data_IF_073206367310
#
_entry.id   IF_073206367310
#
_cell.length_a   1.000
_cell.length_b   1.000
_cell.length_c   1.000
_cell.angle_alpha   90.00
_cell.angle_beta   90.00
_cell.angle_gamma   90.00
#
_symmetry.space_group_name_H-M   'P 1'
#
loop_
_entity.id
_entity.type
_entity.pdbx_description
1 polymer ?
#
# COMPACT_ATOMS: atom_id res chain seq x y z
N UNK A 1 12.91 14.11 6.32
CA UNK A 1 14.23 14.05 5.40
C UNK A 1 14.51 15.30 4.76
N UNK A 2 13.13 15.64 4.01
CA UNK A 2 13.36 16.63 3.52
C UNK A 2 12.61 18.00 3.96
N UNK A 3 13.25 19.26 4.00
CA UNK A 3 12.27 20.27 4.35
C UNK A 3 12.84 21.21 4.32
N UNK A 4 11.47 22.04 3.37
CA UNK A 4 11.49 23.23 2.79
C UNK A 4 11.73 24.44 3.37
N UNK A 5 11.56 24.24 4.62
CA UNK A 5 12.58 25.42 5.68
C UNK A 5 13.46 25.67 6.00
N UNK A 6 14.71 24.53 5.56
CA UNK A 6 16.11 24.45 5.58
C UNK A 6 16.44 25.53 4.83
N UNK A 7 17.75 25.96 5.45
CA UNK A 7 18.55 27.11 4.88
C UNK A 7 19.10 26.60 3.27
N UNK A 8 19.36 25.32 3.23
CA UNK A 8 19.31 24.95 1.65
C UNK A 8 18.56 24.53 0.79
N UNK A 9 18.34 24.66 -0.64
CA UNK A 9 17.15 24.31 -1.31
C UNK A 9 17.11 22.93 -1.32
N UNK A 10 15.77 22.74 -1.98
CA UNK A 10 15.07 21.06 -2.03
C UNK A 10 15.81 20.17 -2.94
N UNK A 11 16.71 20.97 -3.82
CA UNK A 11 17.39 19.91 -4.87
C UNK A 11 18.69 19.73 -4.23
N UNK A 12 19.44 20.80 -3.42
CA UNK A 12 20.81 20.31 -2.95
C UNK A 12 20.32 19.04 -2.31
N UNK A 13 19.35 19.36 -0.77
CA UNK A 13 18.85 18.40 -0.07
C UNK A 13 18.75 17.11 -0.80
N UNK A 14 18.13 16.72 -1.71
CA UNK A 14 18.10 15.54 -2.67
C UNK A 14 19.49 15.14 -3.49
N UNK A 15 20.29 15.86 -3.63
CA UNK A 15 21.15 15.54 -4.22
C UNK A 15 22.20 14.70 -3.01
N UNK A 16 22.72 15.25 -1.95
CA UNK A 16 22.95 14.69 -0.77
C UNK A 16 22.20 13.84 0.13
N UNK A 17 20.96 13.26 -0.33
CA UNK A 17 20.46 12.23 0.38
C UNK A 17 20.26 11.30 -0.98
N UNK A 18 20.56 11.33 -1.99
CA UNK A 18 21.01 10.67 -3.21
C UNK A 18 19.33 10.16 -4.11
N UNK A 19 18.59 10.75 -3.60
CA UNK A 19 16.65 10.33 -3.87
C UNK A 19 16.61 11.24 -5.46
N UNK A 20 15.31 10.52 -6.32
CA UNK A 20 15.18 11.25 -7.26
C UNK A 20 14.72 12.55 -6.77
N UNK A 21 14.88 14.31 -7.28
CA UNK A 21 14.23 15.55 -7.22
C UNK A 21 12.93 15.15 -7.68
N UNK A 22 11.74 14.18 -8.20
CA UNK A 22 10.68 13.98 -7.92
C UNK A 22 10.34 13.81 -6.46
N UNK A 23 11.08 12.70 -6.28
CA UNK A 23 10.53 11.97 -4.54
C UNK A 23 10.73 13.07 -3.99
N UNK A 24 10.84 14.14 -3.52
CA UNK A 24 10.74 14.94 -3.12
C UNK A 24 8.99 15.76 -3.09
N UNK A 25 8.81 15.93 -4.04
CA UNK A 25 7.39 16.28 -4.18
C UNK A 25 6.14 15.88 -3.47
N UNK A 26 6.54 14.11 -3.03
CA UNK A 26 6.06 13.44 -3.42
C UNK A 26 5.59 13.26 -1.71
N UNK A 27 4.53 13.47 -0.78
CA UNK A 27 4.12 13.25 0.33
C UNK A 27 3.65 12.24 0.88
N UNK A 28 4.52 11.38 1.66
CA UNK A 28 3.85 10.30 2.35
C UNK A 28 2.60 10.30 2.68
N UNK A 29 1.85 9.81 2.42
CA UNK A 29 0.08 9.35 2.60
C UNK A 29 0.20 7.88 3.32
N UNK A 30 -0.19 8.20 4.70
CA UNK A 30 -0.42 6.67 5.63
C UNK A 30 -1.55 5.89 4.41
N UNK A 31 -1.25 4.68 4.64
CA UNK A 31 -2.42 3.88 4.00
C UNK A 31 -3.70 3.89 4.90
N UNK A 32 -4.70 3.69 4.54
CA UNK A 32 -5.84 3.85 5.11
C UNK A 32 -5.93 2.48 5.98
N UNK A 33 -6.91 2.03 6.72
CA UNK A 33 -6.92 0.57 7.67
C UNK A 33 -7.46 -0.35 6.48
N UNK A 34 -8.14 0.30 5.64
CA UNK A 34 -8.75 -0.68 4.77
C UNK A 34 -7.67 -0.75 3.60
N UNK A 35 -6.61 -0.08 2.86
CA UNK A 35 -5.42 -0.54 2.35
C UNK A 35 -4.97 -1.41 3.52
N UNK A 36 -4.30 -0.94 4.59
CA UNK A 36 -3.50 -2.18 5.05
C UNK A 36 -4.12 -3.57 5.31
N UNK A 37 -5.33 -3.54 5.52
CA UNK A 37 -5.82 -4.97 5.42
C UNK A 37 -6.37 -5.77 4.30
N UNK A 38 -5.88 -4.76 2.91
CA UNK A 38 -6.20 -5.87 1.79
C UNK A 38 -4.58 -5.93 1.75
N UNK A 39 -3.63 -5.28 2.02
CA UNK A 39 -2.31 -5.83 1.85
C UNK A 39 -2.10 -7.03 2.80
N UNK A 40 -2.02 -7.31 3.68
CA UNK A 40 -2.28 -8.25 4.63
C UNK A 40 -2.82 -9.94 4.05
N UNK A 41 -4.10 -9.35 3.14
CA UNK A 41 -4.91 -10.60 2.51
C UNK A 41 -4.30 -10.70 1.31
N UNK A 42 -3.47 -9.93 0.49
CA UNK A 42 -2.40 -10.49 -0.52
C UNK A 42 -1.66 -11.35 0.21
N UNK A 43 -1.40 -11.25 1.51
CA UNK A 43 0.16 -11.51 1.64
C UNK A 43 -0.33 -12.63 1.66
N UNK A 44 -0.82 -12.98 2.78
CA UNK A 44 -1.91 -14.26 3.35
C UNK A 44 -1.85 -15.35 1.90
N UNK A 45 -2.68 -14.54 0.80
CA UNK A 45 -2.56 -15.68 -0.25
C UNK A 45 -1.79 -15.93 -1.19
N UNK A 46 -0.86 -14.95 -0.89
CA UNK A 46 0.55 -15.27 -1.61
C UNK A 46 1.09 -16.70 -0.80
N UNK A 47 1.29 -15.71 0.32
CA UNK A 47 1.71 -17.66 1.44
C UNK A 47 0.67 -18.76 0.83
N UNK A 48 -0.37 -19.07 0.68
CA UNK A 48 -1.20 -20.03 0.40
C UNK A 48 -1.31 -20.63 -0.91
N UNK A 49 -0.94 -19.69 -1.80
CA UNK A 49 -0.93 -19.72 -3.30
C UNK A 49 0.51 -18.82 -4.30
N UNK A 50 1.73 -19.70 -4.23
CA UNK A 50 3.13 -18.61 -4.42
C UNK A 50 3.02 -18.66 -5.69
N UNK A 51 2.11 -19.73 -7.07
CA UNK A 51 2.07 -19.54 -8.25
C UNK A 51 1.07 -18.36 -8.59
N UNK A 52 0.23 -17.59 -8.03
CA UNK A 52 -0.97 -17.31 -7.79
C UNK A 52 -0.18 -15.38 -8.66
N UNK A 53 -0.62 -15.23 -9.71
CA UNK A 53 -0.34 -14.06 -10.19
C UNK A 53 -1.44 -12.97 -9.96
N UNK A 54 -1.33 -11.56 -10.35
CA UNK A 54 -1.74 -10.63 -9.71
C UNK A 54 -3.39 -10.53 -10.08
N UNK A 55 -3.88 -11.53 -11.85
CA UNK A 55 -5.29 -11.55 -11.61
C UNK A 55 -5.35 -12.58 -11.20
N UNK A 56 -5.75 -13.64 -10.70
CA UNK A 56 -5.74 -14.74 -9.86
C UNK A 56 -5.85 -14.13 -8.52
N UNK A 57 -4.76 -13.69 -8.03
CA UNK A 57 -5.28 -12.82 -6.71
C UNK A 57 -6.37 -11.98 -6.89
N UNK A 58 -6.46 -11.24 -7.54
CA UNK A 58 -7.46 -10.12 -7.45
C UNK A 58 -8.99 -11.28 -7.86
N UNK A 59 -9.19 -12.14 -8.34
CA UNK A 59 -9.87 -13.24 -8.41
C UNK A 59 -10.61 -13.58 -7.32
N UNK A 60 -9.33 -14.34 -6.35
CA UNK A 60 -9.41 -14.73 -4.82
C UNK A 60 -9.74 -14.05 -3.90
N UNK A 61 -9.72 -12.38 -4.29
CA UNK A 61 -9.92 -11.34 -3.38
C UNK A 61 -10.82 -11.15 -3.46
N UNK A 62 -11.71 -11.18 -4.73
CA UNK A 62 -13.39 -10.90 -5.33
C UNK A 62 -13.82 -11.99 -4.52
N UNK A 63 -13.50 -13.29 -4.44
CA UNK A 63 -14.04 -14.40 -4.00
C UNK A 63 -14.47 -14.36 -2.87
N UNK A 64 -13.31 -14.36 -1.99
CA UNK A 64 -13.25 -14.24 -0.27
C UNK A 64 -14.14 -12.51 0.32
N UNK A 65 -14.28 -11.69 -0.84
CA UNK A 65 -15.12 -10.56 0.03
C UNK A 65 -16.52 -10.81 -0.24
N UNK A 66 -16.99 -11.56 -0.93
CA UNK A 66 -18.74 -11.86 -0.79
C UNK A 66 -18.78 -12.63 0.52
N UNK A 67 -17.99 -13.90 0.76
CA UNK A 67 -18.16 -14.38 2.22
C UNK A 67 -17.99 -13.70 4.02
N UNK A 68 -17.03 -12.66 3.41
CA UNK A 68 -17.17 -11.67 4.43
C UNK A 68 -18.25 -10.58 4.87
N UNK A 69 -18.91 -10.18 3.43
CA UNK A 69 -20.46 -9.67 3.74
C UNK A 69 -21.32 -10.41 4.08
N UNK A 70 -21.17 -11.55 4.42
CA UNK A 70 -22.31 -12.30 4.14
C UNK A 70 -22.13 -12.46 5.99
N UNK A 71 -21.11 -12.97 6.37
CA UNK A 71 -20.86 -12.96 8.02
C UNK A 71 -21.09 -11.54 8.78
N UNK A 72 -20.78 -10.55 8.07
CA UNK A 72 -21.57 -8.95 8.92
C UNK A 72 -22.97 -9.25 9.07
N UNK A 73 -23.68 -9.72 8.08
CA UNK A 73 -25.38 -9.33 7.76
C UNK A 73 -26.22 -10.78 8.93
N UNK A 74 -25.13 -11.76 9.44
CA UNK A 74 -25.53 -13.02 10.16
C UNK A 74 -25.57 -12.46 11.48
N UNK A 75 -25.09 -11.02 11.69
CA UNK A 75 -24.77 -10.80 13.16
C UNK A 75 -25.86 -9.65 14.04
N UNK A 76 -26.72 -9.54 12.95
CA UNK A 76 -27.91 -8.37 13.39
C UNK A 76 -28.96 -8.66 13.65
#
# INVERSE_FOLDING_TARGET
MIDRSHALPVWQQVRLVGIARSSAYYRAQALSETGQLMMRRIDELHLEFPFAGARMLARLLRRGATSSAAAACARS
#
